data_IF_989899107899
#
_entry.id   IF_989899107899
#
_cell.length_a   1.000
_cell.length_b   1.000
_cell.length_c   1.000
_cell.angle_alpha   90.00
_cell.angle_beta   90.00
_cell.angle_gamma   90.00
#
_symmetry.space_group_name_H-M   'P 1'
#
loop_
_entity.id
_entity.type
_entity.pdbx_description
1 polymer ?
#
# COMPACT_ATOMS: atom_id res chain seq x y z
N UNK A 1 24.49 -1.74 3.56
CA UNK A 1 25.11 -1.65 1.97
C UNK A 1 23.57 -1.48 0.95
N UNK A 2 22.84 -2.69 1.36
CA UNK A 2 21.29 -2.39 0.53
C UNK A 2 20.52 -1.11 0.99
N UNK A 3 20.33 -0.70 2.37
CA UNK A 3 19.86 0.54 2.39
C UNK A 3 20.41 1.27 2.11
N UNK A 4 21.50 1.89 1.76
CA UNK A 4 22.07 2.73 1.49
C UNK A 4 22.09 3.13 -0.03
N UNK A 5 21.99 1.98 -1.04
CA UNK A 5 21.81 2.30 -2.44
C UNK A 5 20.21 2.48 -2.24
N UNK A 6 19.33 1.82 -2.28
CA UNK A 6 17.99 2.25 -1.75
C UNK A 6 17.83 3.42 -1.81
N UNK A 7 18.30 3.92 -0.46
CA UNK A 7 18.19 5.83 -0.17
C UNK A 7 18.79 6.01 -1.49
N UNK A 8 19.51 6.40 -1.92
CA UNK A 8 20.63 6.76 -2.91
C UNK A 8 19.76 6.92 -4.11
N UNK A 9 19.22 5.90 -4.33
CA UNK A 9 18.20 5.60 -5.45
C UNK A 9 16.43 6.15 -5.43
N UNK A 10 16.29 6.11 -4.39
CA UNK A 10 14.70 6.91 -4.03
C UNK A 10 15.20 8.61 -4.29
N UNK A 11 15.34 9.01 -5.47
CA UNK A 11 15.33 10.08 -5.67
C UNK A 11 13.56 10.28 -5.72
N UNK A 12 12.98 11.48 -5.32
CA UNK A 12 11.20 12.01 -5.01
C UNK A 12 10.61 10.83 -6.29
N UNK A 13 11.52 10.63 -6.98
CA UNK A 13 10.50 10.68 -8.63
C UNK A 13 10.49 8.94 -8.72
N UNK A 14 11.28 7.88 -7.89
CA UNK A 14 11.43 6.44 -8.34
C UNK A 14 10.53 5.99 -7.59
N UNK A 15 9.46 5.75 -7.91
CA UNK A 15 8.22 5.21 -7.20
C UNK A 15 8.83 3.58 -6.98
N UNK A 16 9.24 2.93 -7.50
CA UNK A 16 9.06 1.55 -6.87
C UNK A 16 10.65 1.91 -6.13
N UNK A 17 11.71 2.58 -6.00
CA UNK A 17 12.45 2.82 -5.11
C UNK A 17 11.82 3.07 -3.91
N UNK A 18 10.64 3.96 -3.72
CA UNK A 18 9.62 4.15 -2.59
C UNK A 18 9.54 2.83 -2.22
N UNK A 19 8.84 2.13 -2.73
CA UNK A 19 8.38 0.59 -2.61
C UNK A 19 9.23 -0.18 -1.76
N UNK A 20 10.17 -0.69 -2.73
CA UNK A 20 11.27 -1.24 -1.80
C UNK A 20 11.43 -0.49 -0.51
N UNK A 21 11.92 1.00 -0.47
CA UNK A 21 12.22 0.74 1.11
C UNK A 21 11.05 1.23 1.56
N UNK A 22 9.67 0.83 1.43
CA UNK A 22 8.60 0.89 2.03
C UNK A 22 8.66 -0.80 2.73
N UNK A 23 9.19 -2.09 2.00
CA UNK A 23 9.44 -3.25 2.52
C UNK A 23 10.82 -3.43 3.47
N UNK A 24 11.73 -3.00 2.80
CA UNK A 24 12.48 -2.41 3.58
C UNK A 24 12.68 -2.77 5.21
N UNK A 25 11.74 -1.46 5.10
CA UNK A 25 11.03 -0.69 7.12
C UNK A 25 9.57 -1.26 7.30
N UNK A 26 9.02 -2.32 6.60
CA UNK A 26 8.11 -3.10 6.96
C UNK A 26 8.11 -4.72 7.61
N UNK A 27 9.17 -4.64 6.31
CA UNK A 27 9.83 -6.43 6.87
C UNK A 27 11.31 -6.56 7.43
N UNK A 28 10.81 -6.89 8.66
CA UNK A 28 12.44 -7.82 9.41
C UNK A 28 13.18 -8.51 8.58
N UNK A 29 12.62 -9.42 7.81
CA UNK A 29 13.44 -10.14 7.14
C UNK A 29 14.55 -9.83 6.07
N UNK A 30 14.66 -8.14 5.56
CA UNK A 30 15.19 -7.28 4.85
C UNK A 30 16.39 -7.17 5.07
N UNK A 31 16.65 -7.46 6.79
CA UNK A 31 18.05 -7.15 7.35
C UNK A 31 17.71 -5.64 7.97
N UNK A 32 17.22 -5.08 7.88
CA UNK A 32 17.10 -3.42 8.25
C UNK A 32 15.96 -3.38 10.01
N UNK A 33 16.70 -2.46 10.48
CA UNK A 33 15.56 -2.12 11.59
C UNK A 33 14.02 -1.42 10.92
N UNK A 34 13.55 -2.47 11.78
CA UNK A 34 11.86 -2.39 11.29
C UNK A 34 11.46 -0.77 11.68
N UNK A 35 10.92 -0.18 10.91
CA UNK A 35 10.40 1.29 11.18
C UNK A 35 8.90 1.09 10.68
N UNK A 36 8.15 1.16 10.87
CA UNK A 36 6.62 1.46 10.47
C UNK A 36 6.36 2.30 9.56
N UNK A 37 6.91 3.52 10.87
CA UNK A 37 6.49 4.89 10.41
C UNK A 37 6.86 5.34 9.04
N UNK A 38 8.57 4.79 8.80
CA UNK A 38 8.73 5.21 7.66
C UNK A 38 8.20 4.29 6.29
N UNK A 39 8.23 3.35 6.69
CA UNK A 39 7.98 2.12 6.00
C UNK A 39 6.38 2.66 5.23
N UNK A 40 5.01 2.83 6.20
CA UNK A 40 4.14 3.68 5.53
C UNK A 40 4.42 4.87 4.97
N UNK A 41 5.41 5.90 5.46
CA UNK A 41 5.39 7.32 4.58
C UNK A 41 5.80 6.82 3.09
N UNK A 42 6.95 5.93 3.18
CA UNK A 42 7.46 5.37 2.07
C UNK A 42 6.30 4.68 0.66
N UNK A 43 5.47 4.06 1.39
CA UNK A 43 3.87 3.62 0.63
C UNK A 43 3.58 4.14 0.18
N UNK A 44 3.14 5.21 0.72
CA UNK A 44 2.34 6.41 0.99
C UNK A 44 2.85 7.12 -0.90
N UNK A 45 3.93 7.24 -0.47
CA UNK A 45 5.10 8.04 -1.63
C UNK A 45 4.53 7.06 -3.04
N UNK A 46 5.24 5.83 -2.72
CA UNK A 46 5.17 5.20 -3.61
C UNK A 46 3.41 4.56 -4.83
N UNK A 47 2.70 4.77 -3.89
CA UNK A 47 1.13 4.45 -4.23
C UNK A 47 0.43 5.88 -4.76
N UNK A 48 1.14 7.07 -4.14
CA UNK A 48 0.57 8.24 -4.99
C UNK A 48 0.64 8.40 -6.23
N UNK A 49 -0.59 9.41 -6.59
CA UNK A 49 -0.82 9.85 -8.31
C UNK A 49 -0.99 8.42 -8.99
N UNK A 50 -1.32 9.08 -10.15
CA UNK A 50 -1.59 8.39 -11.42
C UNK A 50 -1.10 6.98 -11.84
N UNK A 51 0.20 7.57 -11.96
CA UNK A 51 1.09 6.54 -12.06
C UNK A 51 2.16 5.72 -10.94
N UNK A 52 1.37 5.72 -9.54
CA UNK A 52 1.97 4.57 -8.57
C UNK A 52 2.02 3.59 -8.88
N UNK A 53 2.80 2.95 -7.90
CA UNK A 53 2.99 1.96 -8.25
C UNK A 53 2.32 0.54 -7.65
N UNK A 54 1.41 0.00 -8.90
CA UNK A 54 -0.37 -0.84 -8.36
C UNK A 54 0.32 -1.43 -7.15
N UNK A 55 1.08 -2.28 -7.17
CA UNK A 55 1.41 -2.64 -5.72
C UNK A 55 1.63 -2.48 -4.70
N UNK A 56 2.18 -1.19 -4.62
CA UNK A 56 2.09 -0.05 -3.61
C UNK A 56 0.65 0.28 -2.90
N UNK A 57 -0.29 0.70 -4.12
CA UNK A 57 -1.73 0.73 -3.73
C UNK A 57 -2.44 -0.20 -3.48
N UNK A 58 -2.21 -1.02 -3.89
CA UNK A 58 -2.78 -2.81 -2.90
C UNK A 58 -2.37 -3.08 -1.80
N UNK A 59 -0.92 -2.49 -1.51
CA UNK A 59 -0.74 -2.76 -0.18
C UNK A 59 -1.18 -1.58 1.04
N UNK A 60 -1.11 -0.34 0.79
CA UNK A 60 -1.77 0.67 1.49
C UNK A 60 -3.41 0.31 1.99
N UNK A 61 -4.21 -0.17 0.71
CA UNK A 61 -5.69 -0.46 0.83
C UNK A 61 -5.52 -1.49 1.75
N UNK A 62 -4.84 -2.45 1.65
CA UNK A 62 -5.09 -3.83 2.83
C UNK A 62 -4.63 -3.45 4.08
N UNK A 63 -3.41 -2.93 4.03
CA UNK A 63 -3.67 -1.74 5.69
C UNK A 63 -4.21 -1.19 6.13
N UNK A 64 -4.89 -0.15 5.10
CA UNK A 64 -6.25 0.63 5.77
C UNK A 64 -7.55 -0.68 5.89
N UNK A 65 -7.98 -1.71 4.91
CA UNK A 65 -8.42 -2.55 5.19
C UNK A 65 -8.04 -3.49 6.75
N UNK A 66 -7.17 -3.36 6.95
CA UNK A 66 -7.14 -4.17 8.29
C UNK A 66 -6.76 -3.63 9.25
N UNK A 67 -6.28 -2.34 9.28
CA UNK A 67 -6.06 -1.43 10.28
C UNK A 67 -4.65 -2.29 10.51
N UNK A 68 -3.52 -2.17 9.92
CA UNK A 68 -2.01 -2.61 9.69
C UNK A 68 -1.12 -1.26 10.03
N UNK A 69 0.17 -1.64 9.84
CA UNK A 69 1.04 -0.77 10.01
C UNK A 69 0.83 0.75 11.11
N UNK A 70 0.27 0.27 12.02
CA UNK A 70 -0.56 1.78 12.43
C UNK A 70 -1.34 2.66 11.53
N UNK A 71 -1.97 2.17 10.49
CA UNK A 71 -3.25 2.55 10.35
C UNK A 71 -4.43 2.26 10.75
N UNK A 72 -5.55 2.95 11.46
CA UNK A 72 -6.73 2.65 11.31
C UNK A 72 -7.44 2.20 10.10
N UNK A 73 -8.33 1.20 10.48
CA UNK A 73 -9.25 0.69 10.03
C UNK A 73 -10.34 1.55 8.63
N UNK A 74 -10.12 2.14 7.60
CA UNK A 74 -11.10 2.97 6.78
C UNK A 74 -11.11 1.46 5.55
N UNK A 75 -12.11 1.56 5.23
CA UNK A 75 -12.87 0.43 4.43
C UNK A 75 -12.94 0.99 2.94
N UNK A 76 -13.74 2.87 3.32
CA UNK A 76 -13.99 3.78 1.72
C UNK A 76 -12.43 3.85 1.65
N UNK A 77 -11.50 4.54 2.49
CA UNK A 77 -10.32 4.75 1.51
C UNK A 77 -9.33 3.08 1.22
N UNK A 78 -9.68 1.95 1.97
CA UNK A 78 -9.42 0.86 1.13
C UNK A 78 -10.04 0.25 -0.29
N UNK A 79 -11.11 0.87 -0.33
CA UNK A 79 -11.84 0.33 -1.35
C UNK A 79 -11.27 1.38 -2.69
N UNK A 80 -11.24 2.67 -2.68
CA UNK A 80 -10.80 3.54 -3.28
C UNK A 80 -9.40 3.38 -3.91
N UNK A 81 -8.83 3.23 -2.82
CA UNK A 81 -6.72 2.44 -3.38
C UNK A 81 -7.23 1.18 -4.11
N UNK A 82 -7.98 0.12 -4.08
CA UNK A 82 -8.43 -1.45 -4.60
C UNK A 82 -9.01 -0.71 -6.04
N UNK A 83 -9.43 0.29 -5.80
CA UNK A 83 -10.35 0.76 -7.70
C UNK A 83 -9.12 0.93 -8.32
N UNK A 84 -8.45 1.97 -8.00
CA UNK A 84 -7.22 2.79 -8.31
C UNK A 84 -6.43 1.72 -9.16
N UNK A 85 -6.01 0.36 -8.33
CA UNK A 85 -5.19 -0.41 -8.61
C UNK A 85 -5.55 -1.63 -9.89
N UNK A 86 -7.22 -1.55 -9.26
CA UNK A 86 -8.19 -2.20 -10.39
C UNK A 86 -8.04 -1.94 -11.91
N UNK A 87 -8.00 -0.34 -11.86
CA UNK A 87 -8.00 0.31 -12.89
C UNK A 87 -7.00 0.25 -13.90
N UNK A 88 -5.62 0.40 -13.10
CA UNK A 88 -4.47 -0.32 -13.76
C UNK A 88 -4.14 -1.69 -14.07
N UNK A 89 -5.37 -2.57 -14.11
CA UNK A 89 -5.21 -3.96 -14.49
C UNK A 89 -4.97 -4.66 -13.41
N UNK A 90 -4.80 -4.41 -11.99
CA UNK A 90 -4.44 -4.83 -10.92
C UNK A 90 -5.67 -5.96 -10.38
N UNK A 91 -6.16 -7.56 -10.99
CA UNK A 91 -7.02 -8.25 -10.78
C UNK A 91 -6.96 -8.45 -9.03
N UNK A 92 -5.75 -8.46 -8.38
CA UNK A 92 -6.10 -9.04 -6.68
C UNK A 92 -6.84 -7.62 -6.21
N UNK A 93 -6.88 -6.83 -6.86
CA UNK A 93 -7.42 -5.44 -6.17
C UNK A 93 -8.90 -5.61 -6.68
N UNK A 94 -8.91 -5.78 -8.15
CA UNK A 94 -10.51 -5.64 -8.58
C UNK A 94 -10.98 -6.69 -7.13
N UNK A 95 -10.70 -8.02 -7.24
CA UNK A 95 -11.11 -8.94 -6.34
C UNK A 95 -11.36 -8.60 -4.77
N UNK A 96 -10.40 -7.56 -4.11
CA UNK A 96 -10.40 -7.27 -2.78
C UNK A 96 -11.60 -5.79 -2.80
N UNK A 97 -11.59 -5.27 -4.03
CA UNK A 97 -13.00 -4.22 -3.83
C UNK A 97 -14.43 -4.65 -4.09
N UNK A 98 -14.19 -5.69 -4.92
CA UNK A 98 -15.05 -6.49 -5.07
C UNK A 98 -16.03 -6.89 -3.80
N UNK A 99 -15.31 -7.48 -2.78
CA UNK A 99 -15.69 -7.75 -1.66
C UNK A 99 -15.41 -7.05 -0.80
N UNK A 100 -15.05 -6.01 -0.66
CA UNK A 100 -15.21 -4.82 0.13
C UNK A 100 -16.58 -4.15 0.10
N UNK A 101 -17.03 -3.91 -1.37
CA UNK A 101 -18.23 -3.70 -1.42
C UNK A 101 -19.42 -4.26 -1.34
N UNK A 102 -19.51 -5.82 -1.17
CA UNK A 102 -20.15 -6.81 -0.81
C UNK A 102 -20.48 -7.20 0.72
N UNK A 103 -18.96 -6.35 1.35
CA UNK A 103 -19.44 -6.47 3.03
C UNK A 103 -20.07 -5.06 3.29
N UNK A 104 -19.97 -4.18 2.75
CA UNK A 104 -20.36 -3.00 2.93
C UNK A 104 -22.50 -2.89 2.98
N UNK A 105 -22.58 -3.37 1.33
CA UNK A 105 -23.87 -4.19 1.24
C UNK A 105 -24.65 -4.84 1.75
N UNK A 106 -23.62 -5.94 2.75
CA UNK A 106 -24.45 -6.72 3.82
C UNK A 106 -24.60 -5.57 5.25
N UNK A 107 -23.31 -5.05 5.89
CA UNK A 107 -23.68 -4.30 7.25
C UNK A 107 -24.51 -3.16 7.06
N UNK A 108 -25.35 -2.66 5.69
CA UNK A 108 -26.28 -1.77 5.26
C UNK A 108 -27.60 -2.84 5.48
N UNK A 109 -27.62 -3.80 5.22
CA UNK A 109 -28.79 -4.31 5.38
C UNK A 109 -29.51 -5.46 6.60
N UNK A 110 -28.19 -5.32 7.53
CA UNK A 110 -28.82 -5.53 9.17
C UNK A 110 -28.93 -4.46 9.52
#
# INVERSE_FOLDING_TARGET
RAQRHLMDAASDECREAQYLLSQFFLNPQMGGKVDVKKGVEFLNKAANGSDGVTIAKFMLAQAHQNGQNNLTVDMKKALAMYEEAAAQGHEISKKRAEAIQKQMQKDAEE
#
